data_IF_192344642435
#
_entry.id   IF_192344642435
#
_cell.length_a   1.000
_cell.length_b   1.000
_cell.length_c   1.000
_cell.angle_alpha   90.00
_cell.angle_beta   90.00
_cell.angle_gamma   90.00
#
_symmetry.space_group_name_H-M   'P 1'
#
loop_
_entity.id
_entity.type
_entity.pdbx_description
1 polymer ?
#
# COMPACT_ATOMS: atom_id res chain seq x y z
N UNK A 1 -41.61 -36.03 -26.82
CA UNK A 1 -41.76 -35.53 -27.90
C UNK A 1 -41.28 -34.61 -28.26
N UNK A 2 -40.11 -34.56 -29.42
CA UNK A 2 -39.64 -33.33 -30.02
C UNK A 2 -40.41 -33.11 -31.11
N UNK A 3 -40.12 -31.57 -31.41
CA UNK A 3 -40.14 -31.01 -32.70
C UNK A 3 -39.04 -29.61 -32.70
N UNK A 4 -37.94 -30.02 -33.05
CA UNK A 4 -37.22 -28.78 -33.53
C UNK A 4 -38.09 -28.46 -34.84
N UNK A 5 -37.75 -26.73 -35.48
CA UNK A 5 -37.86 -26.46 -36.63
C UNK A 5 -37.10 -25.44 -37.03
N UNK A 6 -35.82 -25.48 -37.83
CA UNK A 6 -35.00 -25.12 -38.59
C UNK A 6 -35.23 -23.93 -39.77
N UNK A 7 -34.78 -23.13 -40.21
CA UNK A 7 -34.36 -21.96 -41.32
C UNK A 7 -34.55 -20.95 -41.48
N UNK A 8 -33.55 -19.82 -41.79
CA UNK A 8 -33.39 -19.97 -43.05
C UNK A 8 -31.97 -18.73 -42.94
N UNK A 9 -31.03 -19.60 -43.51
CA UNK A 9 -29.80 -19.04 -43.83
C UNK A 9 -29.74 -18.05 -44.80
N UNK A 10 -28.71 -17.24 -45.10
CA UNK A 10 -28.36 -16.46 -46.09
C UNK A 10 -26.58 -16.01 -45.63
N UNK A 11 -26.05 -16.98 -46.82
CA UNK A 11 -24.31 -16.94 -46.82
C UNK A 11 -24.03 -15.18 -47.44
N UNK A 12 -22.86 -14.33 -47.35
CA UNK A 12 -21.98 -14.25 -48.15
C UNK A 12 -21.07 -14.08 -47.40
N UNK A 13 -19.95 -14.00 -48.55
CA UNK A 13 -18.55 -15.07 -48.99
C UNK A 13 -17.34 -13.95 -48.04
N UNK A 14 -16.37 -14.21 -46.86
CA UNK A 14 -14.92 -13.87 -46.82
C UNK A 14 -14.68 -13.52 -48.63
N UNK A 15 -13.66 -12.07 -47.94
CA UNK A 15 -13.12 -11.36 -48.67
C UNK A 15 -12.02 -10.17 -47.78
N UNK A 16 -10.59 -11.22 -47.63
CA UNK A 16 -9.72 -10.16 -46.98
C UNK A 16 -9.62 -8.90 -47.43
N UNK A 17 -9.13 -8.09 -46.48
CA UNK A 17 -8.49 -6.90 -46.39
C UNK A 17 -8.40 -6.60 -45.38
N UNK A 18 -6.49 -6.13 -45.56
CA UNK A 18 -5.99 -6.44 -44.46
C UNK A 18 -5.67 -4.53 -44.12
N UNK A 19 -5.53 -4.26 -42.70
CA UNK A 19 -5.49 -3.27 -42.34
C UNK A 19 -6.54 -2.19 -41.29
N UNK A 20 -6.93 -2.07 -40.74
CA UNK A 20 -6.48 -0.77 -39.49
C UNK A 20 -6.06 -1.62 -38.11
N UNK A 21 -5.38 -1.75 -37.42
CA UNK A 21 -5.45 -2.21 -36.02
C UNK A 21 -4.92 -1.30 -35.67
N UNK A 22 -5.22 0.05 -34.75
CA UNK A 22 -4.08 0.66 -33.96
C UNK A 22 -5.67 2.05 -33.16
N UNK A 23 -5.59 1.69 -31.54
CA UNK A 23 -5.81 3.11 -30.68
C UNK A 23 -6.94 2.09 -29.70
N UNK A 24 -6.94 0.92 -28.74
CA UNK A 24 -6.99 0.72 -27.78
C UNK A 24 -6.28 1.71 -26.74
N UNK A 25 -6.82 2.75 -26.44
CA UNK A 25 -5.70 3.38 -25.22
C UNK A 25 -6.45 2.55 -23.99
N UNK A 26 -5.14 1.75 -23.62
CA UNK A 26 -4.77 1.46 -22.38
C UNK A 26 -4.66 2.49 -21.15
N UNK A 27 -5.72 1.83 -20.38
CA UNK A 27 -5.25 2.69 -18.81
C UNK A 27 -4.06 2.90 -18.57
N UNK A 28 -3.15 4.18 -18.94
CA UNK A 28 -1.56 3.77 -18.49
C UNK A 28 -2.02 4.18 -17.04
N UNK A 29 -1.50 2.81 -16.37
CA UNK A 29 -0.85 2.70 -15.18
C UNK A 29 0.43 3.41 -15.08
N UNK A 30 0.74 4.75 -14.54
CA UNK A 30 2.34 5.30 -14.20
C UNK A 30 3.37 3.91 -14.74
N UNK A 31 4.07 4.09 -15.94
CA UNK A 31 5.07 2.97 -15.99
C UNK A 31 5.68 3.12 -15.27
N UNK A 32 6.47 2.14 -13.98
CA UNK A 32 7.31 1.78 -13.15
C UNK A 32 8.03 0.84 -14.09
N UNK A 33 8.04 0.13 -14.95
CA UNK A 33 8.51 -0.43 -15.83
C UNK A 33 9.84 0.20 -16.88
N UNK A 34 11.04 0.13 -16.26
CA UNK A 34 12.30 0.37 -17.02
C UNK A 34 12.85 -0.67 -15.54
N UNK A 35 13.03 -1.69 -15.94
CA UNK A 35 13.70 -3.04 -15.38
C UNK A 35 12.73 -4.04 -14.15
N UNK A 36 11.65 -4.61 -14.59
CA UNK A 36 11.43 -5.90 -13.98
C UNK A 36 10.69 -6.22 -14.94
N UNK A 37 11.23 -7.34 -15.90
CA UNK A 37 10.28 -8.26 -16.80
C UNK A 37 9.57 -9.39 -15.92
N UNK A 38 8.54 -9.60 -15.99
CA UNK A 38 7.23 -10.71 -16.21
C UNK A 38 7.38 -11.55 -16.92
N UNK A 39 8.39 -12.41 -16.98
CA UNK A 39 8.38 -13.59 -17.66
C UNK A 39 8.18 -14.96 -16.93
N UNK A 40 7.16 -16.04 -17.36
CA UNK A 40 6.57 -17.04 -16.86
C UNK A 40 8.48 -18.20 -16.91
N UNK A 41 8.61 -18.46 -15.97
CA UNK A 41 9.90 -19.31 -15.51
C UNK A 41 11.17 -19.02 -16.57
N UNK A 42 11.91 -19.24 -16.17
CA UNK A 42 13.26 -19.37 -16.76
C UNK A 42 14.95 -18.18 -16.13
N UNK A 43 15.37 -18.70 -15.39
CA UNK A 43 16.68 -18.09 -14.86
C UNK A 43 16.89 -16.73 -14.09
N UNK A 44 17.34 -16.87 -13.10
CA UNK A 44 17.90 -15.74 -12.41
C UNK A 44 18.72 -14.78 -12.67
N UNK A 45 18.50 -13.28 -13.67
CA UNK A 45 19.66 -12.40 -13.46
C UNK A 45 20.11 -12.51 -12.27
N UNK A 46 21.25 -12.03 -11.65
CA UNK A 46 21.88 -11.64 -10.33
C UNK A 46 22.30 -10.25 -10.33
N UNK A 47 21.26 -9.86 -9.77
CA UNK A 47 21.73 -8.06 -9.57
C UNK A 47 22.54 -8.26 -8.80
N UNK A 48 23.73 -7.58 -8.27
CA UNK A 48 24.71 -7.49 -7.42
C UNK A 48 24.73 -6.24 -6.56
N UNK A 49 24.46 -6.41 -5.47
CA UNK A 49 24.51 -6.08 -4.35
C UNK A 49 23.02 -5.18 -3.15
N UNK A 50 23.28 -5.47 -2.09
CA UNK A 50 22.47 -4.69 -0.96
C UNK A 50 20.99 -5.50 -0.43
N UNK A 51 20.36 -6.71 0.39
CA UNK A 51 19.71 -7.27 0.78
C UNK A 51 18.71 -6.75 1.22
N UNK A 52 18.27 -5.29 0.28
CA UNK A 52 16.64 -5.06 0.91
C UNK A 52 15.47 -5.45 -0.10
N UNK A 53 14.42 -5.50 1.00
CA UNK A 53 12.93 -6.21 0.53
C UNK A 53 12.10 -5.34 0.91
N UNK A 54 11.50 -5.32 -0.73
CA UNK A 54 9.92 -4.27 -0.65
C UNK A 54 8.99 -5.38 -0.65
N UNK A 55 8.14 -5.21 0.20
CA UNK A 55 6.21 -5.37 0.53
C UNK A 55 5.69 -4.92 0.02
N UNK A 56 4.47 -5.65 -0.88
CA UNK A 56 3.39 -4.88 -0.50
C UNK A 56 2.19 -5.05 0.32
N UNK A 57 1.78 -5.17 1.67
CA UNK A 57 1.11 -5.31 2.47
C UNK A 57 -0.92 -5.53 1.62
N UNK A 58 -0.61 -6.49 0.65
CA UNK A 58 -1.95 -7.40 0.39
C UNK A 58 -1.64 -8.77 0.91
N UNK A 59 -3.24 -9.03 1.53
CA UNK A 59 -3.69 -10.29 2.20
C UNK A 59 -3.32 -11.30 1.26
N UNK A 60 -2.39 -12.11 2.42
CA UNK A 60 -1.65 -13.36 1.28
C UNK A 60 -1.68 -14.32 2.36
N UNK A 61 -3.00 -15.00 2.45
CA UNK A 61 -2.47 -16.83 3.76
C UNK A 61 -2.38 -17.37 2.40
N UNK A 62 -1.17 -18.16 2.53
CA UNK A 62 -0.54 -18.95 1.43
C UNK A 62 -0.12 -20.47 2.39
N UNK A 63 -0.46 -21.92 1.73
CA UNK A 63 0.18 -22.88 2.09
C UNK A 63 1.29 -23.46 1.88
N UNK A 64 1.73 -23.70 3.02
CA UNK A 64 3.25 -23.93 2.46
C UNK A 64 2.93 -25.88 2.01
N UNK A 65 3.26 -26.12 0.65
CA UNK A 65 3.27 -27.56 0.05
C UNK A 65 4.72 -27.75 0.59
N UNK A 66 4.92 -28.97 1.34
CA UNK A 66 6.37 -29.42 1.24
C UNK A 66 6.58 -30.75 0.53
N UNK A 67 7.52 -30.96 -0.52
CA UNK A 67 7.69 -31.43 -1.34
C UNK A 67 8.70 -32.27 -0.79
N UNK A 68 9.05 -33.01 -0.33
CA UNK A 68 10.69 -33.96 0.41
C UNK A 68 10.96 -34.81 -0.96
N UNK A 69 12.02 -35.32 -1.49
CA UNK A 69 13.16 -36.25 -1.70
C UNK A 69 14.48 -36.09 -0.89
N UNK A 70 15.35 -37.21 -1.59
CA UNK A 70 16.15 -36.73 -0.44
C UNK A 70 17.69 -37.21 -0.98
N UNK A 71 18.94 -37.06 -0.54
CA UNK A 71 20.40 -37.20 -0.30
C UNK A 71 21.23 -36.99 -1.61
N UNK A 72 22.72 -36.90 -1.51
CA UNK A 72 23.64 -37.49 -1.17
C UNK A 72 24.79 -36.81 -0.89
N UNK A 73 25.55 -35.84 0.27
CA UNK A 73 26.86 -36.26 0.15
C UNK A 73 28.09 -34.92 -0.21
N UNK A 74 28.27 -33.97 0.94
CA UNK A 74 29.33 -33.30 0.92
C UNK A 74 29.47 -32.31 1.98
N UNK A 75 30.46 -32.52 2.89
CA UNK A 75 30.89 -32.00 4.33
C UNK A 75 31.28 -30.60 4.06
N UNK A 76 30.06 -29.51 3.85
CA UNK A 76 29.99 -28.35 4.39
C UNK A 76 29.72 -28.24 5.71
N UNK A 77 29.83 -27.06 6.31
CA UNK A 77 29.39 -26.16 7.50
C UNK A 77 27.91 -26.17 7.34
N UNK A 78 26.61 -26.51 8.03
CA UNK A 78 25.22 -26.39 7.65
C UNK A 78 25.17 -24.81 6.86
N UNK A 79 24.80 -24.53 6.03
CA UNK A 79 24.43 -23.28 5.60
C UNK A 79 23.14 -23.37 6.57
N UNK A 80 23.32 -22.24 7.34
CA UNK A 80 22.07 -22.07 8.18
C UNK A 80 21.20 -21.87 7.12
N UNK A 81 19.82 -23.16 7.25
CA UNK A 81 18.43 -23.20 6.88
C UNK A 81 18.28 -21.64 6.92
N UNK A 82 17.71 -21.15 5.74
CA UNK A 82 17.87 -19.43 5.46
C UNK A 82 16.42 -19.22 6.54
N UNK A 83 16.78 -18.23 7.95
CA UNK A 83 16.08 -18.91 8.38
C UNK A 83 14.92 -17.27 8.87
N UNK A 84 13.98 -17.44 9.31
CA UNK A 84 12.71 -16.77 9.09
C UNK A 84 13.60 -15.63 10.05
N UNK A 85 13.51 -14.45 9.25
CA UNK A 85 13.69 -13.45 10.07
C UNK A 85 12.69 -12.49 11.06
N UNK A 86 12.86 -12.25 12.25
CA UNK A 86 11.60 -11.69 13.49
C UNK A 86 12.16 -10.43 13.61
N UNK A 87 11.08 -9.73 13.17
CA UNK A 87 10.90 -8.29 13.44
C UNK A 87 9.77 -8.11 14.92
N UNK A 88 10.28 -7.18 15.35
CA UNK A 88 9.46 -6.60 16.44
C UNK A 88 8.76 -5.17 16.28
N UNK A 89 7.60 -4.63 16.11
CA UNK A 89 7.23 -3.84 16.22
C UNK A 89 7.09 -2.50 16.96
N UNK A 90 7.60 -1.43 16.83
CA UNK A 90 8.02 -0.24 17.85
C UNK A 90 6.77 0.46 18.03
N UNK A 91 6.19 1.29 19.12
CA UNK A 91 5.24 1.92 19.69
C UNK A 91 4.90 2.92 18.40
N UNK A 92 3.55 2.73 17.96
CA UNK A 92 2.46 3.05 16.69
C UNK A 92 3.12 4.68 17.12
N UNK A 93 3.12 5.66 18.12
CA UNK A 93 3.42 6.83 18.29
C UNK A 93 5.13 6.59 19.14
N UNK A 94 5.80 5.89 18.75
CA UNK A 94 7.28 6.45 19.09
C UNK A 94 7.91 7.86 18.90
N UNK A 95 7.07 8.13 17.57
CA UNK A 95 7.44 9.78 17.27
C UNK A 95 5.99 10.44 17.37
N UNK A 96 6.41 11.83 18.04
CA UNK A 96 5.20 12.32 18.45
C UNK A 96 4.58 13.12 17.36
N UNK A 97 3.48 14.14 17.81
CA UNK A 97 3.19 14.90 16.84
C UNK A 97 4.15 16.33 16.58
N UNK A 98 4.84 16.71 17.24
CA UNK A 98 6.04 17.23 17.21
C UNK A 98 7.57 16.90 16.79
N UNK A 99 7.19 15.49 16.31
CA UNK A 99 8.55 15.01 15.66
C UNK A 99 9.45 14.83 16.45
N UNK A 100 9.23 14.64 17.85
CA UNK A 100 10.30 14.44 18.58
C UNK A 100 9.78 12.66 18.99
N UNK A 101 11.60 12.07 19.70
CA UNK A 101 10.79 10.32 20.18
C UNK A 101 10.18 10.79 21.59
N UNK A 102 9.12 10.00 21.27
CA UNK A 102 8.61 9.32 22.95
C UNK A 102 9.20 8.18 23.63
N UNK A 103 9.50 8.37 24.63
CA UNK A 103 10.06 7.30 25.47
C UNK A 103 11.28 6.80 25.07
N UNK A 104 12.01 7.87 24.59
CA UNK A 104 13.25 7.55 24.00
C UNK A 104 14.36 6.64 25.21
N UNK A 105 14.61 6.27 26.31
CA UNK A 105 15.19 6.07 27.50
C UNK A 105 14.62 4.54 27.44
N UNK A 106 13.38 4.36 27.29
CA UNK A 106 12.62 2.58 27.12
C UNK A 106 12.60 2.12 26.10
N UNK A 107 12.64 2.78 24.74
CA UNK A 107 12.77 2.50 23.34
C UNK A 107 14.33 2.29 23.29
N UNK A 108 15.21 3.21 24.10
CA UNK A 108 16.64 2.62 23.61
C UNK A 108 16.59 1.10 24.96
N UNK A 109 16.34 1.22 25.70
CA UNK A 109 16.45 -0.35 26.95
C UNK A 109 16.02 -1.36 26.08
N UNK A 110 14.69 -1.27 25.85
CA UNK A 110 14.02 -2.54 24.59
C UNK A 110 14.51 -2.79 23.55
N UNK A 111 15.16 -1.52 22.83
CA UNK A 111 16.43 -2.16 21.34
C UNK A 111 17.41 -3.28 22.01
N UNK A 112 17.90 -2.86 23.15
CA UNK A 112 19.31 -3.34 23.54
C UNK A 112 18.46 -5.22 24.10
N UNK A 113 17.68 -5.09 24.72
CA UNK A 113 16.72 -6.20 25.43
C UNK A 113 16.82 -6.96 24.31
N UNK A 114 16.04 -6.47 23.06
CA UNK A 114 15.23 -7.16 21.61
C UNK A 114 16.92 -7.62 20.91
N UNK A 115 18.20 -6.96 21.09
CA UNK A 115 19.19 -7.43 20.34
C UNK A 115 20.05 -8.49 21.43
N UNK A 116 19.71 -8.93 22.74
CA UNK A 116 20.09 -9.72 23.52
C UNK A 116 19.10 -11.01 23.32
N UNK A 117 18.30 -10.65 22.99
CA UNK A 117 17.33 -12.10 22.73
C UNK A 117 17.69 -12.68 20.93
N UNK A 118 18.69 -12.22 20.56
CA UNK A 118 18.93 -11.98 19.29
C UNK A 118 17.88 -12.15 17.71
N UNK A 119 16.74 -10.93 18.19
CA UNK A 119 15.91 -10.64 16.82
C UNK A 119 16.37 -10.28 15.95
N UNK A 120 16.04 -10.22 15.04
CA UNK A 120 16.66 -9.56 13.71
C UNK A 120 17.07 -8.33 13.59
N UNK A 121 15.48 -7.46 14.04
CA UNK A 121 15.48 -6.40 13.63
C UNK A 121 13.64 -5.49 14.15
N UNK A 122 13.79 -4.40 14.02
CA UNK A 122 12.15 -3.90 14.07
C UNK A 122 11.85 -3.08 13.07
N UNK A 123 10.35 -2.97 13.25
CA UNK A 123 9.25 -2.28 12.45
C UNK A 123 9.35 -0.98 12.91
N UNK A 124 9.03 0.09 12.36
CA UNK A 124 9.04 1.51 12.12
C UNK A 124 8.24 1.66 11.40
N UNK A 125 6.69 2.45 12.05
CA UNK A 125 5.69 3.03 11.20
C UNK A 125 6.19 4.34 10.97
N UNK A 126 5.94 4.86 9.46
CA UNK A 126 6.41 6.09 9.50
C UNK A 126 5.41 7.02 8.93
N UNK A 127 4.05 8.23 9.87
CA UNK A 127 3.14 8.49 9.62
C UNK A 127 3.70 9.98 8.50
N UNK A 128 2.72 9.73 7.46
CA UNK A 128 2.66 10.88 6.41
C UNK A 128 2.01 11.97 7.31
N UNK A 129 0.90 12.30 8.29
CA UNK A 129 0.79 13.18 8.76
C UNK A 129 1.66 13.98 9.91
N UNK A 130 2.67 12.97 10.24
CA UNK A 130 3.90 13.55 11.45
C UNK A 130 4.86 14.38 10.55
N UNK A 131 5.40 13.61 9.46
CA UNK A 131 6.49 14.04 8.56
C UNK A 131 6.40 15.29 7.83
N UNK A 132 5.22 15.59 7.20
CA UNK A 132 4.61 16.09 6.24
C UNK A 132 3.46 17.42 7.18
N UNK A 133 3.41 17.51 8.50
CA UNK A 133 1.80 17.54 9.13
C UNK A 133 1.19 19.15 8.48
N UNK A 134 2.66 20.16 8.71
CA UNK A 134 1.74 21.69 8.24
C UNK A 134 1.49 22.05 6.62
N UNK A 135 2.64 21.40 6.32
CA UNK A 135 2.67 22.37 4.77
C UNK A 135 2.83 21.50 3.62
N UNK A 136 2.40 20.77 1.94
CA UNK A 136 3.07 20.26 1.43
C UNK A 136 4.50 20.85 0.89
N UNK A 137 5.16 19.38 0.74
CA UNK A 137 6.53 19.20 0.23
C UNK A 137 7.65 19.81 1.76
N UNK A 138 6.57 19.83 2.84
CA UNK A 138 8.04 20.34 4.02
C UNK A 138 7.81 19.03 4.65
N UNK A 139 8.81 18.40 4.99
CA UNK A 139 9.10 17.37 5.74
C UNK A 139 10.29 17.73 6.66
N UNK A 140 9.88 17.07 8.04
CA UNK A 140 10.51 16.73 9.28
C UNK A 140 10.71 15.40 9.19
N UNK A 141 12.13 15.61 9.33
CA UNK A 141 12.20 13.67 9.55
C UNK A 141 12.96 13.66 10.83
N UNK A 142 13.33 14.92 11.71
CA UNK A 142 14.37 15.18 13.11
C UNK A 142 13.81 13.47 13.83
N UNK A 143 12.73 13.15 14.46
CA UNK A 143 12.25 12.05 15.26
C UNK A 143 12.75 10.91 14.71
N UNK A 144 12.41 10.89 13.37
CA UNK A 144 12.43 9.28 12.80
C UNK A 144 14.11 9.26 12.49
N UNK A 145 14.60 10.30 12.23
CA UNK A 145 16.17 9.95 12.20
C UNK A 145 16.90 9.91 13.23
N UNK A 146 16.71 9.97 14.35
CA UNK A 146 17.12 9.82 15.47
C UNK A 146 17.14 8.19 16.35
N UNK A 147 15.75 7.40 15.48
CA UNK A 147 15.22 6.38 15.95
C UNK A 147 15.87 5.45 15.12
N UNK A 148 15.97 5.89 13.88
CA UNK A 148 17.21 5.31 12.91
C UNK A 148 18.14 5.09 13.37
N UNK A 149 19.11 5.91 13.82
CA UNK A 149 20.50 6.02 14.61
C UNK A 149 20.21 5.20 15.71
N UNK A 150 19.53 5.35 16.68
CA UNK A 150 19.50 4.46 17.93
C UNK A 150 19.50 2.93 17.77
N UNK A 151 18.85 2.67 16.51
CA UNK A 151 18.18 1.26 16.00
C UNK A 151 19.59 0.74 15.67
N UNK A 152 20.84 1.43 14.35
CA UNK A 152 21.72 1.49 14.33
C UNK A 152 22.65 0.81 15.23
N UNK A 153 22.76 1.76 16.03
CA UNK A 153 23.48 1.70 17.57
C UNK A 153 23.52 0.35 18.50
N UNK A 154 21.98 0.14 18.50
CA UNK A 154 21.78 -0.94 18.69
C UNK A 154 22.54 -2.51 18.46
N UNK A 155 22.54 -2.19 17.02
CA UNK A 155 22.82 -3.60 15.65
C UNK A 155 21.72 -4.33 15.75
N UNK A 156 20.90 -3.56 15.31
CA UNK A 156 19.71 -3.90 14.88
C UNK A 156 19.34 -3.79 13.38
N UNK A 157 18.59 -4.42 12.60
CA UNK A 157 18.18 -4.45 11.24
C UNK A 157 16.28 -3.26 11.37
N UNK A 158 15.86 -2.35 10.34
CA UNK A 158 15.13 -1.61 10.40
C UNK A 158 14.34 -2.21 8.89
N UNK A 159 13.16 -2.55 9.30
CA UNK A 159 12.16 -2.25 8.48
C UNK A 159 11.24 -1.11 8.77
N UNK A 160 10.95 -0.18 7.81
CA UNK A 160 10.20 1.13 7.60
C UNK A 160 8.86 0.66 6.84
N UNK A 161 7.75 0.88 7.66
CA UNK A 161 6.59 1.07 7.03
C UNK A 161 6.18 2.43 6.78
N UNK A 162 5.82 3.16 5.21
CA UNK A 162 5.42 4.26 5.18
C UNK A 162 3.58 4.33 5.20
N UNK A 163 3.14 5.22 6.34
CA UNK A 163 1.74 5.25 6.52
C UNK A 163 1.32 6.38 6.11
N UNK A 164 0.62 6.03 5.00
CA UNK A 164 -0.53 7.39 3.92
C UNK A 164 -1.74 7.13 4.75
N UNK A 165 -1.79 6.85 5.51
CA UNK A 165 -3.01 6.81 6.67
C UNK A 165 -2.76 7.61 7.76
N UNK A 166 -4.01 7.80 8.77
CA UNK A 166 -4.35 8.48 9.78
C UNK A 166 -4.56 7.06 10.63
N UNK A 167 -4.49 6.90 12.11
CA UNK A 167 -4.59 6.04 12.64
C UNK A 167 -6.28 7.31 13.86
N UNK A 168 -6.95 6.39 14.45
CA UNK A 168 -7.38 6.76 15.68
C UNK A 168 -7.32 6.47 17.13
N UNK A 169 -6.52 4.91 17.26
CA UNK A 169 -6.16 4.61 17.96
C UNK A 169 -4.50 4.18 17.58
N UNK A 170 -3.53 5.05 18.06
CA UNK A 170 -3.53 6.09 18.84
C UNK A 170 -4.03 7.23 17.77
N UNK A 171 -4.12 8.57 18.14
CA UNK A 171 -4.51 9.70 17.00
C UNK A 171 -3.44 9.88 17.05
N UNK A 172 -3.36 9.66 15.50
CA UNK A 172 -2.47 10.15 14.22
C UNK A 172 -3.02 10.70 13.53
N UNK A 173 -3.39 12.08 13.11
CA UNK A 173 -4.40 12.63 11.90
C UNK A 173 -3.43 12.35 10.45
N UNK A 174 -3.94 12.29 9.51
CA UNK A 174 -3.46 12.74 8.03
C UNK A 174 -2.75 14.14 8.38
N UNK A 175 -2.06 14.80 7.03
CA UNK A 175 -1.34 15.68 7.14
C UNK A 175 -2.47 17.02 7.67
N UNK A 176 -2.43 18.08 8.36
CA UNK A 176 -2.89 19.05 8.29
C UNK A 176 -3.82 19.94 7.26
N UNK A 177 -2.82 19.97 6.45
CA UNK A 177 -3.21 20.82 5.32
C UNK A 177 -4.26 19.62 4.11
N UNK A 178 -3.89 18.48 4.18
CA UNK A 178 -4.87 17.44 3.65
C UNK A 178 -6.07 17.14 4.31
N UNK A 179 -5.98 17.80 5.45
CA UNK A 179 -7.26 17.60 6.35
C UNK A 179 -8.60 18.68 6.17
N UNK A 180 -8.00 20.12 5.58
CA UNK A 180 -8.35 20.88 5.53
C UNK A 180 -8.79 21.11 4.18
N UNK A 181 -8.54 20.81 3.05
CA UNK A 181 -8.92 20.01 1.80
C UNK A 181 -9.88 19.32 2.14
N UNK A 182 -10.30 18.38 2.83
CA UNK A 182 -11.06 17.16 2.90
C UNK A 182 -12.26 17.78 3.83
N UNK A 183 -12.21 19.32 4.73
CA UNK A 183 -13.15 19.97 4.72
C UNK A 183 -13.84 20.84 3.99
N UNK A 184 -13.10 20.81 3.30
CA UNK A 184 -14.17 22.09 1.88
C UNK A 184 -14.89 20.70 0.82
N UNK A 185 -13.77 19.73 0.62
CA UNK A 185 -14.09 19.35 -0.50
C UNK A 185 -13.92 17.28 -0.32
N UNK A 186 -15.07 16.82 1.00
CA UNK A 186 -15.36 15.54 1.53
C UNK A 186 -15.07 14.73 0.13
N UNK A 187 -15.46 14.68 -0.95
CA UNK A 187 -15.04 13.93 -1.96
C UNK A 187 -13.39 13.44 -1.89
N UNK A 188 -12.56 13.45 -1.56
CA UNK A 188 -11.01 12.84 -1.45
C UNK A 188 -11.41 11.67 -0.68
N UNK A 189 -12.17 11.57 0.56
CA UNK A 189 -12.45 10.52 1.18
C UNK A 189 -12.95 9.28 0.51
N UNK A 190 -12.91 7.94 0.95
CA UNK A 190 -14.27 7.33 0.78
C UNK A 190 -15.29 7.30 1.28
N UNK A 191 -16.26 7.02 0.75
CA UNK A 191 -17.68 7.36 1.37
C UNK A 191 -18.59 6.21 0.92
N UNK A 192 -19.10 5.60 1.97
CA UNK A 192 -20.63 4.77 2.39
C UNK A 192 -21.72 5.04 1.80
N UNK A 193 -22.47 4.09 1.35
CA UNK A 193 -23.97 4.41 0.80
C UNK A 193 -24.36 6.00 1.69
N UNK A 194 -24.53 6.09 3.13
CA UNK A 194 -25.31 6.63 3.73
C UNK A 194 -24.70 7.96 3.34
N UNK A 195 -23.36 8.23 3.13
CA UNK A 195 -22.50 9.71 2.49
C UNK A 195 -21.76 10.04 3.82
N UNK A 196 -21.56 8.81 4.39
CA UNK A 196 -20.06 9.15 5.33
C UNK A 196 -19.48 9.13 4.85
N UNK A 197 -18.09 9.54 5.14
CA UNK A 197 -16.54 10.11 5.26
C UNK A 197 -15.59 8.88 5.92
N UNK A 198 -14.62 8.21 5.24
CA UNK A 198 -13.92 7.81 6.25
C UNK A 198 -12.48 8.78 6.07
N UNK A 199 -12.45 9.32 6.97
CA UNK A 199 -11.44 10.71 6.89
C UNK A 199 -9.73 10.15 7.32
N UNK A 200 -9.58 9.02 7.33
CA UNK A 200 -8.09 8.53 7.84
C UNK A 200 -7.18 7.81 6.40
N UNK A 201 -7.93 8.06 5.26
CA UNK A 201 -7.31 7.66 3.83
C UNK A 201 -7.84 8.24 3.07
N UNK A 202 -7.19 8.86 2.12
CA UNK A 202 -7.76 9.28 0.56
C UNK A 202 -8.06 8.03 -0.21
N UNK A 203 -9.14 8.49 -1.04
CA UNK A 203 -10.03 7.46 -2.01
C UNK A 203 -8.68 7.13 -2.97
N UNK A 204 -9.15 6.04 -3.29
CA UNK A 204 -8.05 5.19 -4.39
C UNK A 204 -8.51 6.10 -5.77
N UNK A 205 -10.19 6.53 -6.34
CA UNK A 205 -10.76 7.33 -6.85
C UNK A 205 -9.75 8.39 -7.32
N UNK A 206 -8.85 9.45 -6.44
CA UNK A 206 -8.12 10.53 -6.67
C UNK A 206 -7.46 10.07 -6.41
N UNK A 207 -6.39 9.23 -7.16
CA UNK A 207 -4.85 8.72 -6.86
C UNK A 207 -4.22 9.43 -8.02
N UNK A 208 -5.42 9.55 -9.53
CA UNK A 208 -4.24 10.26 -10.49
C UNK A 208 -5.35 11.69 -11.06
N UNK A 209 -6.21 12.19 -9.95
CA UNK A 209 -6.98 13.27 -10.00
C UNK A 209 -6.20 14.76 -8.90
N UNK A 210 -6.01 15.47 -9.48
CA UNK A 210 -4.93 16.51 -9.02
C UNK A 210 -6.10 17.14 -7.60
N UNK A 211 -6.29 16.67 -6.93
CA UNK A 211 -7.20 16.99 -5.51
C UNK A 211 -6.16 17.92 -4.18
N UNK A 212 -5.13 17.78 -4.52
CA UNK A 212 -4.31 18.26 -3.66
C UNK A 212 -3.64 19.54 -4.14
N UNK A 213 -4.47 20.75 -4.20
CA UNK A 213 -3.30 21.91 -4.33
C UNK A 213 -2.75 21.88 -5.76
N UNK A 214 -3.39 21.37 -6.71
CA UNK A 214 -2.98 20.72 -8.10
C UNK A 214 -2.21 19.70 -8.23
N UNK A 215 -1.88 18.96 -7.05
CA UNK A 215 -1.11 17.77 -7.26
C UNK A 215 -1.84 16.62 -7.18
N UNK A 216 -1.76 15.19 -7.99
CA UNK A 216 -1.95 14.03 -7.21
C UNK A 216 -1.93 13.28 -6.36
N UNK A 217 -2.88 12.45 -5.35
CA UNK A 217 -2.02 11.78 -4.39
C UNK A 217 -0.89 11.07 -4.92
N UNK A 218 -0.39 10.25 -5.88
CA UNK A 218 0.42 9.95 -6.24
C UNK A 218 1.38 10.92 -6.55
N UNK A 219 1.76 11.51 -6.73
CA UNK A 219 2.89 12.32 -7.06
C UNK A 219 3.23 13.36 -5.69
N UNK A 220 1.92 13.28 -4.75
CA UNK A 220 2.74 13.40 -3.16
C UNK A 220 3.04 12.56 -2.35
N UNK A 221 2.65 11.26 -2.49
CA UNK A 221 3.60 10.33 -2.06
C UNK A 221 4.88 9.68 -3.07
N UNK A 222 4.98 9.87 -4.30
CA UNK A 222 5.95 9.88 -4.74
C UNK A 222 6.93 10.97 -4.06
N UNK A 223 6.98 12.24 -4.24
CA UNK A 223 7.47 13.14 -3.39
C UNK A 223 8.22 12.80 -2.03
N UNK A 224 7.42 12.02 -1.25
CA UNK A 224 7.53 12.04 0.51
C UNK A 224 8.41 10.97 0.21
N UNK A 225 8.35 9.53 -0.75
CA UNK A 225 8.99 8.52 -0.92
C UNK A 225 10.43 9.23 -1.41
N UNK A 226 10.69 9.97 -2.22
CA UNK A 226 11.91 10.40 -2.48
C UNK A 226 12.52 11.39 -1.35
N UNK A 227 11.63 12.11 -0.81
CA UNK A 227 12.25 12.55 0.56
C UNK A 227 13.10 11.70 1.49
N UNK A 228 12.07 10.79 2.06
CA UNK A 228 12.33 9.82 2.28
C UNK A 228 13.99 9.06 2.13
N UNK A 229 14.21 8.57 1.43
CA UNK A 229 14.86 7.99 0.68
C UNK A 229 16.41 8.86 0.28
N UNK A 230 15.98 10.17 0.07
CA UNK A 230 17.39 11.21 0.48
C UNK A 230 17.64 11.79 2.05
N UNK A 231 16.91 11.60 2.50
CA UNK A 231 17.23 11.91 3.96
C UNK A 231 17.80 10.61 5.05
N UNK A 232 17.62 8.87 4.57
CA UNK A 232 17.90 8.07 5.09
C UNK A 232 18.83 7.20 4.69
N UNK A 233 19.72 8.37 3.49
CA UNK A 233 20.75 7.49 2.74
C UNK A 233 21.68 6.73 3.09
N UNK A 234 22.03 7.38 4.00
CA UNK A 234 23.53 6.46 5.01
C UNK A 234 22.52 5.32 5.69
N UNK A 235 21.27 5.17 5.89
CA UNK A 235 20.61 4.11 6.48
C UNK A 235 20.44 2.93 5.98
N UNK A 236 19.92 3.17 3.96
CA UNK A 236 19.94 2.47 3.17
C UNK A 236 21.07 1.42 3.09
N UNK A 237 20.79 -0.11 2.87
CA UNK A 237 21.98 -1.01 2.87
C UNK A 237 22.57 -1.28 3.83
N UNK A 238 22.40 -0.51 5.42
CA UNK A 238 23.21 -1.16 6.20
C UNK A 238 21.98 -1.29 7.49
N UNK A 239 21.14 -0.33 7.75
CA UNK A 239 20.69 -0.27 9.09
C UNK A 239 19.23 -0.57 8.09
N UNK A 240 18.67 -0.13 7.56
CA UNK A 240 17.45 -0.26 6.50
C UNK A 240 17.52 -1.69 5.91
N UNK A 241 16.66 -2.31 5.92
CA UNK A 241 16.82 -3.44 4.94
C UNK A 241 15.53 -3.93 4.47
N UNK A 242 14.27 -3.55 4.70
CA UNK A 242 13.39 -3.36 3.83
C UNK A 242 11.92 -1.91 4.32
N UNK A 243 11.61 -2.25 2.86
CA UNK A 243 10.67 -0.54 3.21
C UNK A 243 8.96 -1.35 2.49
N UNK A 244 7.94 -0.87 3.59
CA UNK A 244 6.58 -1.28 3.46
C UNK A 244 5.98 -0.18 2.91
N UNK A 245 5.26 -0.07 1.58
CA UNK A 245 4.30 1.13 2.39
C UNK A 245 2.74 0.86 1.47
N UNK A 246 2.23 1.24 2.66
CA UNK A 246 0.92 1.70 2.89
C UNK A 246 -0.14 1.95 1.50
N UNK A 247 -1.08 1.30 1.44
CA UNK A 247 -1.98 1.70 0.06
C UNK A 247 -3.05 1.57 0.19
N UNK A 248 -3.57 2.13 1.76
CA UNK A 248 -4.97 2.22 2.15
C UNK A 248 -5.24 2.57 3.41
N UNK A 249 -6.31 2.09 4.18
CA UNK A 249 -6.68 2.32 5.53
C UNK A 249 -6.10 0.91 6.62
N UNK A 250 -5.16 1.61 7.07
CA UNK A 250 -4.28 0.68 8.41
C UNK A 250 -2.85 0.45 7.66
N UNK A 251 -2.72 0.86 6.03
CA UNK A 251 -1.66 0.65 5.41
C UNK A 251 -2.09 -0.62 4.76
N UNK A 252 -3.03 -1.24 4.59
CA UNK A 252 -3.47 -2.67 4.03
C UNK A 252 -3.87 -2.20 2.05
N UNK A 253 -3.89 -2.85 1.11
CA UNK A 253 -4.42 -2.46 -0.58
C UNK A 253 -5.99 -2.74 0.45
N UNK A 254 -6.91 -2.39 0.71
CA UNK A 254 -8.11 -2.90 1.25
C UNK A 254 -9.05 -1.00 0.99
N UNK A 255 -10.63 -1.29 1.46
CA UNK A 255 -11.60 -0.46 1.23
C UNK A 255 -11.93 -0.71 2.83
N UNK A 256 -11.93 0.96 3.13
CA UNK A 256 -12.32 0.85 4.50
C UNK A 256 -13.85 -0.04 5.22
N UNK A 257 -13.74 -1.33 4.98
CA UNK A 257 -15.29 -1.80 4.57
C UNK A 257 -15.90 -1.73 6.11
N UNK A 258 -15.15 -1.78 6.90
CA UNK A 258 -15.35 -1.90 8.67
C UNK A 258 -14.72 -0.40 9.12
N UNK A 259 -15.81 0.30 9.61
CA UNK A 259 -15.55 1.52 9.96
C UNK A 259 -15.70 1.58 11.92
N UNK A 260 -16.60 0.76 12.11
CA UNK A 260 -16.87 0.65 13.61
C UNK A 260 -15.82 -0.76 14.02
N UNK A 261 -14.90 -0.50 14.97
CA UNK A 261 -14.26 -1.36 15.70
C UNK A 261 -15.46 -2.36 16.65
N UNK A 262 -15.64 -3.38 16.31
CA UNK A 262 -16.64 -4.22 17.21
C UNK A 262 -16.23 -4.09 18.45
N UNK A 263 -17.09 -2.93 19.14
CA UNK A 263 -17.63 -3.30 20.61
C UNK A 263 -17.26 -4.80 20.68
N UNK A 264 -17.02 -5.05 22.08
CA UNK A 264 -16.61 -5.91 22.99
C UNK A 264 -17.71 -7.40 22.80
N UNK A 265 -18.74 -6.68 22.41
CA UNK A 265 -20.11 -7.41 22.11
C UNK A 265 -20.36 -8.06 21.07
N UNK A 266 -19.50 -7.49 20.00
CA UNK A 266 -20.55 -7.67 18.35
C UNK A 266 -19.63 -8.16 17.28
N UNK A 267 -20.22 -9.65 16.87
CA UNK A 267 -19.66 -10.00 15.69
C UNK A 267 -19.62 -8.66 14.15
N UNK A 268 -18.46 -8.42 13.93
CA UNK A 268 -17.94 -7.70 13.07
C UNK A 268 -18.69 -8.45 11.72
N UNK A 269 -19.93 -7.43 10.93
CA UNK A 269 -20.76 -7.95 10.17
C UNK A 269 -19.73 -7.78 8.78
N UNK A 270 -20.55 -8.33 7.59
CA UNK A 270 -19.97 -8.47 6.65
C UNK A 270 -19.45 -7.22 5.92
N UNK A 271 -19.31 -6.15 6.40
CA UNK A 271 -19.09 -4.58 6.15
C UNK A 271 -19.25 -4.11 4.83
N UNK A 272 -19.47 -2.76 4.29
CA UNK A 272 -20.27 -1.96 3.39
C UNK A 272 -19.12 -1.44 2.08
N UNK A 273 -19.75 -1.53 1.39
CA UNK A 273 -18.96 -0.84 0.37
C UNK A 273 -18.82 0.61 0.34
N UNK A 274 -17.35 1.34 0.04
CA UNK A 274 -17.10 2.48 0.68
C UNK A 274 -16.38 2.89 -0.58
N UNK A 275 -17.44 3.01 -1.65
CA UNK A 275 -17.37 3.50 -3.10
C UNK A 275 -18.07 4.31 -3.59
N UNK A 276 -18.99 4.95 -2.23
CA UNK A 276 -20.26 6.30 -2.47
C UNK A 276 -19.41 7.46 -3.11
N UNK A 277 -17.95 7.81 -2.85
CA UNK A 277 -17.48 9.35 -3.17
C UNK A 277 -17.47 9.67 -4.54
N UNK A 278 -17.97 11.15 -4.64
CA UNK A 278 -18.14 11.46 -6.44
C UNK A 278 -17.36 10.99 -6.86
N UNK A 279 -16.00 10.99 -6.78
CA UNK A 279 -14.95 10.32 -7.85
C UNK A 279 -15.42 9.14 -8.61
N UNK A 280 -15.43 8.38 -7.18
CA UNK A 280 -15.49 6.73 -7.39
C UNK A 280 -16.92 6.89 -7.76
N UNK A 281 -18.05 7.06 -7.96
CA UNK A 281 -19.02 7.59 -8.73
C UNK A 281 -18.99 7.71 -10.14
N UNK A 282 -18.27 8.41 -10.43
CA UNK A 282 -18.33 9.26 -11.97
C UNK A 282 -17.16 7.76 -12.74
N UNK A 283 -16.24 7.70 -12.10
CA UNK A 283 -15.71 6.28 -12.43
C UNK A 283 -16.74 5.56 -12.68
N UNK A 284 -17.50 5.14 -11.96
CA UNK A 284 -18.69 3.18 -12.29
C UNK A 284 -19.31 4.35 -13.67
N UNK A 285 -19.61 5.43 -13.53
CA UNK A 285 -20.72 5.54 -14.63
C UNK A 285 -19.73 6.01 -16.28
N UNK A 286 -18.64 6.27 -15.80
CA UNK A 286 -17.52 6.47 -17.01
C UNK A 286 -17.74 4.99 -17.70
N UNK A 287 -17.12 4.10 -17.09
CA UNK A 287 -17.12 2.45 -17.27
C UNK A 287 -18.42 1.75 -17.22
N UNK A 288 -19.13 2.17 -16.84
CA UNK A 288 -20.66 1.60 -17.74
C UNK A 288 -21.36 2.05 -18.78
N UNK A 289 -20.58 3.47 -18.77
CA UNK A 289 -21.21 3.70 -20.24
C UNK A 289 -20.13 2.96 -21.20
N UNK A 290 -18.90 3.24 -21.38
CA UNK A 290 -17.83 2.57 -21.55
C UNK A 290 -18.41 0.71 -22.10
N UNK A 291 -18.76 0.59 -20.85
CA UNK A 291 -19.47 -1.21 -21.40
C UNK A 291 -20.92 -1.58 -22.18
N UNK A 292 -21.58 0.05 -22.45
CA UNK A 292 -22.81 -0.34 -22.82
C UNK A 292 -23.77 -0.32 -22.43
N UNK A 293 -23.77 -0.27 -20.49
CA UNK A 293 -24.37 -0.77 -19.35
C UNK A 293 -24.94 0.91 -19.07
N UNK A 294 -25.10 1.92 -19.34
CA UNK A 294 -25.20 3.33 -18.67
C UNK A 294 -25.80 3.54 -17.57
N UNK A 295 -27.10 2.06 -17.23
CA UNK A 295 -27.93 2.11 -15.79
C UNK A 295 -27.53 2.09 -14.75
N UNK A 296 -26.31 0.79 -15.22
CA UNK A 296 -25.48 0.23 -13.93
C UNK A 296 -24.53 1.40 -13.40
N UNK A 297 -24.39 2.64 -14.22
CA UNK A 297 -23.57 3.24 -13.41
C UNK A 297 -24.25 4.86 -12.41
N UNK A 298 -25.64 4.86 -12.92
CA UNK A 298 -26.67 5.81 -12.22
C UNK A 298 -26.90 5.30 -10.95
N UNK A 299 -26.44 6.51 -10.18
CA UNK A 299 -27.48 6.73 -8.57
C UNK A 299 -28.62 6.37 -8.63
N UNK A 300 -28.68 5.30 -8.19
CA UNK A 300 -30.68 5.08 -7.87
C UNK A 300 -30.91 6.05 -7.00
N UNK A 301 -31.74 7.00 -6.93
CA UNK A 301 -32.62 7.75 -6.38
C UNK A 301 -33.48 6.58 -5.74
N UNK A 302 -33.45 6.26 -4.00
CA UNK A 302 -34.32 5.54 -3.47
C UNK A 302 -35.03 6.46 -2.36
#
# INVERSE_FOLDING_TARGET
>A
MEISVIGSSSQAKICTSRSVLSSYREIRFCNFQKRVSLLPNTKSKRWRNSGLSFTLNAVRSSPVRSDRLPHRGSSSKPKSLDGVRVFVGLPLDAVSDCNTVNHARAIAAGLRALKLLGIDGVELPVWWGIVEKESMGKYDWSGYLVLAEMIQNAGLKLHVSLCFHGSKQPKIPLPEWVSHIGDLEPSIYHADRSGDHYRECLSLAVDEVPVLNGKTPVQVYQEFCESFKSSFSNFFGSTITGVTVGLGPDGELRYPCHRHLASHTNIPGVGEFQCYDKNMLNLLKEKAEAAGNPIMGTRRST
#
